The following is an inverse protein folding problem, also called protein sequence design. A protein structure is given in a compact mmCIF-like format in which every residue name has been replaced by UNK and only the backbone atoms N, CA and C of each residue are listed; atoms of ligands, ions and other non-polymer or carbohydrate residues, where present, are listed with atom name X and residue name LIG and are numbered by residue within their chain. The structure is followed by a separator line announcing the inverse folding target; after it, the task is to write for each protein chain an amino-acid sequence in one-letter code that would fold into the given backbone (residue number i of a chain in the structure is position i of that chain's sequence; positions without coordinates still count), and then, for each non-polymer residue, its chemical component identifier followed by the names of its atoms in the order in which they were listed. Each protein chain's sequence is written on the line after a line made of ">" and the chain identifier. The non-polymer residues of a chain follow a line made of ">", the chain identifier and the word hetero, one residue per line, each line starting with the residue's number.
data_IF_358883252824
#
_entry.id   IF_358883252824
#
_cell.length_a   1.000
_cell.length_b   1.000
_cell.length_c   1.000
_cell.angle_alpha   90.00
_cell.angle_beta   90.00
_cell.angle_gamma   90.00
#
_symmetry.space_group_name_H-M   'P 1'
#
loop_
_entity.id
_entity.type
_entity.pdbx_description
1 polymer ?
#
# COMPACT_ATOMS: atom_id res chain seq x y z
N UNK A 1 29.73 5.07 -27.08
CA UNK A 1 30.22 3.83 -26.92
C UNK A 1 29.55 2.84 -26.01
N UNK A 2 28.07 2.45 -25.79
CA UNK A 2 27.77 1.97 -24.25
C UNK A 2 28.19 0.41 -24.11
N UNK A 3 29.37 0.33 -22.63
CA UNK A 3 29.26 -1.28 -22.77
C UNK A 3 28.57 -2.33 -22.83
N UNK A 4 28.64 -3.37 -23.32
CA UNK A 4 28.15 -4.63 -23.01
C UNK A 4 26.34 -4.49 -21.67
N UNK A 5 25.72 -5.15 -21.97
CA UNK A 5 24.95 -5.01 -20.81
C UNK A 5 24.91 -5.37 -19.54
N UNK A 6 24.99 -5.01 -18.61
CA UNK A 6 24.48 -5.47 -16.94
C UNK A 6 22.90 -5.54 -17.02
N UNK A 7 22.50 -6.18 -16.57
CA UNK A 7 20.88 -6.52 -16.11
C UNK A 7 20.73 -5.54 -15.32
N UNK A 8 19.55 -4.35 -15.61
CA UNK A 8 19.15 -3.13 -14.99
C UNK A 8 17.72 -3.77 -14.52
N UNK A 9 17.70 -4.32 -12.73
CA UNK A 9 16.59 -4.47 -11.83
C UNK A 9 16.09 -2.37 -12.11
N UNK A 10 14.85 -2.87 -12.47
CA UNK A 10 14.00 -1.89 -12.87
C UNK A 10 12.19 -1.65 -11.71
N UNK A 11 12.01 -0.90 -11.32
CA UNK A 11 11.46 -1.16 -10.30
C UNK A 11 9.87 -1.26 -11.05
N UNK A 12 8.80 -1.71 -11.08
CA UNK A 12 7.70 -1.45 -11.97
C UNK A 12 7.27 -0.21 -12.38
N UNK A 13 7.36 0.55 -11.40
CA UNK A 13 5.85 1.39 -11.11
C UNK A 13 7.07 2.53 -11.76
N UNK A 14 8.24 2.50 -11.85
CA UNK A 14 9.16 3.31 -12.56
C UNK A 14 9.11 3.29 -14.29
N UNK A 15 8.78 2.18 -14.74
CA UNK A 15 8.44 2.09 -16.65
C UNK A 15 7.26 2.57 -16.59
N UNK A 16 7.48 3.59 -17.53
CA UNK A 16 6.02 4.20 -17.87
C UNK A 16 5.37 3.20 -18.65
N UNK A 17 3.39 3.26 -18.63
CA UNK A 17 2.71 2.41 -18.47
C UNK A 17 1.43 3.23 -18.37
N UNK A 18 0.52 3.08 -18.97
CA UNK A 18 -0.90 3.09 -19.27
C UNK A 18 -1.79 1.68 -18.88
N UNK A 19 -2.91 2.41 -18.48
CA UNK A 19 -4.59 1.32 -18.07
C UNK A 19 -5.46 1.13 -19.74
N UNK A 20 -4.42 0.25 -20.02
CA UNK A 20 -5.61 -0.37 -21.86
C UNK A 20 -6.72 -0.91 -21.61
N UNK A 21 -6.74 -1.64 -20.45
CA UNK A 21 -8.59 -1.94 -20.35
C UNK A 21 -8.69 -2.42 -18.68
N UNK A 22 -9.88 -2.14 -18.77
CA UNK A 22 -10.22 -3.58 -17.48
C UNK A 22 -11.08 -4.62 -17.89
N UNK A 23 -11.39 -5.95 -17.15
CA UNK A 23 -11.95 -7.28 -16.50
C UNK A 23 -12.15 -7.20 -14.94
N UNK A 24 -13.42 -7.18 -15.08
CA UNK A 24 -14.17 -7.50 -13.56
C UNK A 24 -13.03 -6.61 -12.94
N UNK A 25 -12.95 -6.52 -11.39
CA UNK A 25 -12.14 -5.88 -10.79
C UNK A 25 -10.77 -5.48 -11.31
N UNK A 26 -9.94 -6.28 -12.77
CA UNK A 26 -8.53 -6.21 -12.95
C UNK A 26 -8.75 -5.03 -13.83
N UNK A 27 -7.58 -4.24 -13.29
CA UNK A 27 -6.92 -3.07 -14.60
C UNK A 27 -5.55 -3.90 -15.03
N UNK A 28 -5.84 -4.19 -16.88
CA UNK A 28 -4.51 -4.58 -17.43
C UNK A 28 -3.87 -3.06 -18.19
N UNK A 29 -2.66 -2.89 -17.43
CA UNK A 29 -1.30 -1.91 -17.30
C UNK A 29 -0.53 -2.48 -18.67
N UNK A 30 -0.72 -1.64 -19.79
CA UNK A 30 0.20 -2.04 -20.55
C UNK A 30 1.59 -1.16 -20.67
N UNK A 31 2.69 -2.00 -20.33
CA UNK A 31 4.31 -1.40 -19.64
C UNK A 31 4.78 -1.08 -21.43
N UNK A 32 5.50 -0.11 -20.71
CA UNK A 32 6.16 0.25 -22.27
C UNK A 32 7.87 0.52 -21.92
N UNK A 33 8.88 -0.47 -21.76
CA UNK A 33 10.14 -0.49 -21.11
C UNK A 33 11.28 0.79 -22.06
N UNK A 34 11.05 0.59 -23.21
CA UNK A 34 11.56 1.10 -24.40
C UNK A 34 11.62 3.03 -24.20
N UNK A 35 10.16 3.36 -23.31
CA UNK A 35 10.09 4.79 -22.68
C UNK A 35 10.59 4.97 -21.64
N UNK A 36 11.24 4.27 -20.30
CA UNK A 36 11.72 4.13 -19.74
C UNK A 36 13.44 4.74 -19.56
N UNK A 37 13.58 5.97 -19.15
CA UNK A 37 15.00 6.58 -18.79
C UNK A 37 14.90 6.81 -17.02
N UNK A 38 16.51 7.11 -16.69
CA UNK A 38 16.55 6.89 -15.15
C UNK A 38 16.41 8.77 -14.88
N UNK A 39 15.80 8.25 -13.85
CA UNK A 39 15.58 9.48 -12.97
C UNK A 39 14.58 10.65 -14.26
N UNK A 40 13.70 9.86 -15.13
CA UNK A 40 12.50 10.41 -15.78
C UNK A 40 11.32 9.80 -14.94
N UNK A 41 10.07 10.44 -15.89
CA UNK A 41 9.06 10.40 -15.47
C UNK A 41 8.59 8.84 -16.24
N UNK A 42 7.47 8.36 -15.36
CA UNK A 42 6.44 7.23 -15.97
C UNK A 42 5.43 7.51 -16.43
N UNK A 43 5.23 8.89 -16.94
CA UNK A 43 3.95 9.12 -17.77
C UNK A 43 4.04 9.27 -18.93
N UNK A 44 3.18 8.71 -19.29
CA UNK A 44 3.40 8.17 -21.22
C UNK A 44 2.91 9.82 -21.83
N UNK A 45 4.07 10.45 -22.48
CA UNK A 45 3.56 11.78 -23.42
C UNK A 45 2.59 11.80 -24.21
N UNK A 46 1.40 12.69 -24.35
CA UNK A 46 0.25 12.67 -24.60
C UNK A 46 0.81 12.34 -26.51
N UNK A 47 1.62 13.07 -27.18
CA UNK A 47 2.24 12.16 -28.39
C UNK A 47 2.33 10.94 -28.62
N UNK A 48 2.86 10.41 -27.69
CA UNK A 48 2.89 8.63 -28.13
C UNK A 48 1.68 8.04 -27.24
N UNK A 49 0.74 8.21 -26.37
CA UNK A 49 -0.22 7.86 -26.76
C UNK A 49 -1.37 8.45 -27.49
N UNK A 50 -1.48 9.36 -28.13
CA UNK A 50 -1.57 9.46 -29.60
C UNK A 50 -1.75 8.44 -30.95
N UNK A 51 -0.06 8.04 -30.54
CA UNK A 51 0.04 6.99 -31.26
C UNK A 51 0.23 5.42 -31.16
N UNK A 52 -0.24 5.49 -30.09
CA UNK A 52 -0.66 4.14 -29.26
C UNK A 52 -1.89 4.02 -29.50
N UNK A 53 -2.92 4.93 -29.51
CA UNK A 53 -4.15 5.26 -29.63
C UNK A 53 -4.63 4.79 -31.38
N UNK A 54 -4.12 5.61 -32.30
CA UNK A 54 -4.33 5.56 -34.10
C UNK A 54 -3.57 4.24 -34.48
N UNK A 55 -2.33 3.76 -34.40
CA UNK A 55 -1.61 3.46 -35.09
C UNK A 55 -1.98 2.08 -34.30
N UNK A 56 -2.17 1.88 -33.39
CA UNK A 56 -2.06 0.28 -32.74
C UNK A 56 -3.51 0.09 -31.98
N UNK A 57 -4.05 0.59 -31.81
CA UNK A 57 -5.47 0.13 -30.66
C UNK A 57 -6.66 0.04 -31.15
N UNK A 58 -6.79 0.99 -32.00
CA UNK A 58 -7.98 1.39 -33.14
C UNK A 58 -7.68 0.44 -34.50
N UNK A 59 -6.42 0.46 -34.71
CA UNK A 59 -6.47 -0.40 -36.12
C UNK A 59 -6.53 -2.12 -36.11
N UNK A 60 -6.09 -1.98 -34.56
CA UNK A 60 -6.42 -3.51 -34.11
C UNK A 60 -7.77 -3.63 -33.98
N UNK A 61 -8.73 -3.13 -33.36
CA UNK A 61 -10.19 -3.34 -33.55
C UNK A 61 -10.57 -3.47 -35.01
N UNK A 62 -10.25 -2.19 -35.77
CA UNK A 62 -10.66 -2.04 -37.00
C UNK A 62 -10.55 -3.43 -37.67
N UNK A 63 -9.74 -4.27 -37.41
CA UNK A 63 -9.12 -5.50 -38.23
C UNK A 63 -9.83 -6.59 -37.46
N UNK A 64 -10.16 -6.97 -36.19
CA UNK A 64 -10.65 -7.89 -35.29
C UNK A 64 -12.19 -7.87 -35.32
N UNK A 65 -12.35 -6.71 -35.33
CA UNK A 65 -13.50 -6.78 -34.49
C UNK A 65 -14.34 -5.28 -35.93
N UNK A 66 -14.28 -5.50 -36.99
CA UNK A 66 -14.96 -4.64 -37.20
C UNK A 66 -16.44 -3.75 -37.47
N UNK A 67 -16.65 -4.82 -36.67
CA UNK A 67 -18.82 -4.54 -36.57
C UNK A 67 -18.18 -3.56 -35.07
N UNK A 68 -17.95 -3.46 -34.34
CA UNK A 68 -18.00 -2.41 -33.03
C UNK A 68 -17.27 -1.43 -33.61
N UNK A 69 -16.47 -1.53 -34.35
CA UNK A 69 -15.63 -0.26 -34.49
C UNK A 69 -16.19 1.60 -35.11
N UNK A 70 -17.56 1.09 -35.57
CA UNK A 70 -18.46 2.68 -35.32
C UNK A 70 -18.26 2.91 -33.76
N UNK A 71 -17.84 2.32 -32.95
CA UNK A 71 -18.60 2.70 -31.61
C UNK A 71 -17.04 4.05 -31.14
N UNK A 72 -16.22 3.25 -31.25
CA UNK A 72 -14.83 3.86 -31.37
C UNK A 72 -14.39 5.18 -32.01
N UNK A 73 -13.86 5.80 -31.12
CA UNK A 73 -13.58 7.45 -31.29
C UNK A 73 -12.47 7.48 -32.76
N UNK A 74 -12.98 8.22 -33.85
CA UNK A 74 -11.62 8.13 -34.80
C UNK A 74 -10.34 8.49 -34.46
N UNK A 75 -10.16 9.27 -33.67
CA UNK A 75 -8.94 9.43 -33.23
C UNK A 75 -8.45 9.63 -31.88
N UNK A 76 -7.44 9.92 -31.31
CA UNK A 76 -7.00 10.10 -30.17
C UNK A 76 -7.45 11.76 -29.60
N UNK A 77 -7.34 12.53 -30.45
CA UNK A 77 -7.64 13.72 -30.09
C UNK A 77 -9.58 13.83 -30.15
N UNK A 78 -10.14 13.23 -30.84
CA UNK A 78 -11.83 13.32 -30.75
C UNK A 78 -12.31 12.42 -29.06
N UNK A 79 -11.31 11.76 -28.89
CA UNK A 79 -11.45 10.53 -27.72
C UNK A 79 -11.16 11.51 -26.92
N UNK A 80 -10.42 12.16 -26.67
CA UNK A 80 -9.62 13.13 -25.67
C UNK A 80 -11.07 14.16 -24.98
N UNK A 81 -11.28 14.97 -26.21
CA UNK A 81 -12.46 15.58 -26.41
C UNK A 81 -13.97 15.37 -25.84
N UNK A 82 -13.78 14.00 -26.57
CA UNK A 82 -15.23 13.39 -25.94
C UNK A 82 -15.39 13.27 -24.58
N UNK A 83 -14.23 12.70 -23.81
CA UNK A 83 -14.37 12.56 -22.49
C UNK A 83 -13.74 13.85 -21.20
N UNK A 84 -13.86 14.44 -22.40
CA UNK A 84 -13.13 15.67 -21.25
C UNK A 84 -15.08 16.83 -20.68
N UNK A 85 -14.84 17.38 -19.76
CA UNK A 85 -15.95 17.96 -18.90
C UNK A 85 -15.76 19.41 -19.24
N UNK A 86 -16.14 20.26 -19.08
CA UNK A 86 -16.33 21.87 -19.17
C UNK A 86 -15.35 22.16 -17.92
N UNK A 87 -14.92 21.92 -17.08
CA UNK A 87 -13.64 21.80 -15.87
C UNK A 87 -12.26 21.09 -16.48
N UNK A 88 -12.18 20.47 -18.16
CA UNK A 88 -11.47 19.67 -18.42
C UNK A 88 -10.43 18.71 -17.87
N UNK A 89 -11.64 18.42 -16.96
CA UNK A 89 -11.47 16.39 -16.08
C UNK A 89 -11.97 15.73 -17.19
N UNK A 90 -11.09 14.94 -17.20
CA UNK A 90 -11.71 13.27 -18.35
C UNK A 90 -12.18 12.78 -17.64
N UNK A 91 -13.38 12.17 -17.79
CA UNK A 91 -13.91 11.12 -17.62
C UNK A 91 -14.02 9.83 -18.68
N UNK A 92 -13.35 8.45 -17.80
CA UNK A 92 -12.67 7.92 -18.93
C UNK A 92 -14.03 6.59 -19.16
N UNK A 93 -14.40 6.48 -20.64
CA UNK A 93 -15.19 5.22 -21.12
C UNK A 93 -14.37 4.32 -20.76
N UNK A 94 -15.55 3.36 -21.41
CA UNK A 94 -15.09 2.15 -22.04
C UNK A 94 -15.66 1.54 -23.10
N UNK A 95 -14.72 0.85 -23.68
CA UNK A 95 -15.72 0.17 -24.47
C UNK A 95 -14.88 -1.92 -25.06
N UNK A 96 -15.83 -2.15 -24.95
CA UNK A 96 -15.56 -3.57 -24.94
C UNK A 96 -15.65 -4.19 -26.10
N UNK A 97 -14.28 -5.49 -25.84
CA UNK A 97 -13.71 -6.18 -26.73
C UNK A 97 -14.78 -7.70 -26.59
N UNK A 98 -14.93 -8.74 -27.28
CA UNK A 98 -15.85 -9.64 -27.18
C UNK A 98 -14.38 -10.73 -26.35
N UNK A 99 -15.14 -11.57 -25.58
CA UNK A 99 -13.97 -12.67 -25.61
C UNK A 99 -13.31 -13.20 -26.58
N UNK A 100 -14.24 -13.69 -27.73
CA UNK A 100 -14.12 -14.52 -28.87
C UNK A 100 -12.82 -13.82 -30.03
N UNK A 101 -13.09 -12.54 -29.82
CA UNK A 101 -11.55 -11.70 -30.25
C UNK A 101 -11.06 -10.93 -29.81
N UNK A 102 -10.69 -11.11 -28.22
CA UNK A 102 -9.78 -11.21 -27.74
C UNK A 102 -8.32 -11.53 -27.92
N UNK A 103 -8.00 -12.71 -28.31
CA UNK A 103 -7.38 -13.39 -28.79
C UNK A 103 -6.28 -12.79 -30.07
N UNK A 104 -7.63 -12.49 -30.82
CA UNK A 104 -6.87 -11.83 -32.29
C UNK A 104 -6.60 -10.47 -31.89
N UNK A 105 -7.43 -9.73 -30.93
CA UNK A 105 -7.16 -8.27 -30.98
C UNK A 105 -5.75 -8.15 -30.43
N UNK A 106 -5.35 -9.31 -28.76
CA UNK A 106 -3.80 -9.40 -28.79
C UNK A 106 -2.75 -9.47 -29.59
N UNK A 107 -3.08 -10.52 -30.77
CA UNK A 107 -1.57 -10.87 -31.54
C UNK A 107 -1.50 -9.73 -32.44
N UNK A 108 -2.71 -8.85 -32.94
CA UNK A 108 -2.54 -7.60 -33.96
C UNK A 108 -2.46 -6.64 -33.47
N UNK A 109 -2.86 -6.41 -31.84
CA UNK A 109 -1.58 -5.39 -31.01
C UNK A 109 -0.72 -5.47 -30.89
N UNK A 110 -0.44 -6.57 -30.36
CA UNK A 110 1.52 -6.39 -30.41
C UNK A 110 1.78 -6.77 -31.81
N UNK A 111 1.58 -7.18 -32.81
CA UNK A 111 2.38 -7.21 -34.26
C UNK A 111 2.25 -5.32 -34.97
N UNK A 112 1.39 -5.00 -34.24
CA UNK A 112 1.01 -3.01 -34.52
C UNK A 112 2.07 -2.45 -33.82
N UNK A 113 2.23 -2.66 -32.57
CA UNK A 113 3.40 -2.02 -31.59
C UNK A 113 4.92 -2.49 -31.51
N UNK A 114 5.25 -4.08 -32.24
CA UNK A 114 6.21 -4.38 -32.58
C UNK A 114 7.04 -3.47 -33.53
N UNK A 115 6.41 -2.77 -34.55
CA UNK A 115 6.72 -2.20 -35.80
C UNK A 115 6.78 -0.70 -35.35
N UNK A 116 6.89 -0.19 -34.13
CA UNK A 116 7.08 1.07 -33.96
C UNK A 116 8.37 1.08 -32.24
N UNK A 117 9.23 1.26 -32.30
CA UNK A 117 10.83 1.39 -31.97
C UNK A 117 10.18 1.61 -30.31
N UNK A 118 9.59 2.73 -30.04
CA UNK A 118 9.25 3.00 -28.87
C UNK A 118 8.22 2.14 -27.81
N UNK A 119 7.49 1.09 -28.38
CA UNK A 119 6.53 0.23 -28.00
C UNK A 119 7.09 -1.00 -28.23
N UNK A 120 8.35 -1.72 -28.96
CA UNK A 120 8.79 -3.01 -28.87
C UNK A 120 9.53 -2.88 -26.85
N UNK A 121 9.23 -4.18 -27.18
CA UNK A 121 9.28 -5.49 -25.63
C UNK A 121 9.00 -5.02 -24.90
N UNK A 122 6.64 -4.33 -25.06
CA UNK A 122 6.02 -4.21 -24.18
C UNK A 122 5.57 -5.22 -23.81
N UNK A 123 4.96 -5.19 -22.15
CA UNK A 123 4.55 -6.53 -21.51
C UNK A 123 2.81 -6.07 -20.75
N UNK A 124 2.53 -6.76 -20.59
CA UNK A 124 1.28 -6.65 -19.60
C UNK A 124 1.65 -6.69 -17.92
N UNK A 125 0.74 -6.28 -17.13
CA UNK A 125 0.18 -6.44 -16.08
C UNK A 125 -1.09 -6.44 -15.60
N UNK A 126 -1.27 -7.16 -14.77
CA UNK A 126 -2.96 -7.41 -14.57
C UNK A 126 -2.60 -7.08 -12.45
N UNK A 127 -3.47 -5.78 -12.49
CA UNK A 127 -3.64 -5.32 -11.18
C UNK A 127 -5.15 -5.28 -11.02
N UNK A 128 -5.32 -6.46 -9.80
CA UNK A 128 -6.70 -6.51 -8.99
C UNK A 128 -6.08 -5.93 -7.89
N UNK A 129 -7.36 -4.86 -7.59
CA UNK A 129 -7.69 -4.21 -6.46
C UNK A 129 -9.11 -4.41 -5.36
N UNK A 130 -8.98 -4.17 -4.18
CA UNK A 130 -10.35 -4.00 -3.39
C UNK A 130 -10.83 -6.00 -2.83
N UNK A 131 -9.41 -6.62 -2.76
CA UNK A 131 -9.68 -8.02 -2.73
C UNK A 131 -9.14 -7.88 -0.62
N UNK A 132 -8.55 -7.18 -0.63
CA UNK A 132 -8.14 -7.32 0.75
C UNK A 132 -8.92 -7.69 1.63
N UNK A 133 -8.68 -8.40 2.64
CA UNK A 133 -9.76 -9.22 3.65
C UNK A 133 -10.27 -9.97 3.28
N UNK A 134 -10.93 -10.58 1.42
CA UNK A 134 -12.00 -11.25 1.15
C UNK A 134 -11.19 -12.60 1.53
N UNK A 135 -10.58 -13.25 1.97
CA UNK A 135 -10.50 -14.48 1.96
C UNK A 135 -10.32 -14.95 3.63
N UNK A 136 -10.41 -14.26 4.49
CA UNK A 136 -10.13 -14.75 5.64
C UNK A 136 -10.68 -16.12 6.20
N UNK A 137 -10.32 -16.78 6.97
CA UNK A 137 -10.46 -17.90 7.33
C UNK A 137 -9.74 -18.80 8.94
N UNK A 138 -9.91 -19.58 9.21
CA UNK A 138 -9.29 -20.01 10.69
C UNK A 138 -8.16 -21.01 10.16
N UNK A 139 -7.03 -20.38 10.35
CA UNK A 139 -5.37 -20.59 10.57
C UNK A 139 -5.19 -22.27 10.87
N UNK A 140 -6.17 -22.78 11.76
CA UNK A 140 -5.75 -23.99 12.02
C UNK A 140 -5.98 -25.02 10.80
N UNK A 141 -7.36 -24.80 10.41
CA UNK A 141 -7.86 -25.92 9.13
C UNK A 141 -7.31 -25.59 8.04
N UNK A 142 -6.77 -26.69 7.55
CA UNK A 142 -6.27 -26.99 6.32
C UNK A 142 -7.11 -26.91 5.38
N UNK A 143 -8.17 -27.67 5.39
CA UNK A 143 -9.15 -27.44 4.58
C UNK A 143 -9.55 -26.01 3.69
N UNK A 144 -9.80 -25.30 5.28
CA UNK A 144 -10.12 -23.78 4.79
C UNK A 144 -9.31 -23.19 3.98
N UNK A 145 -8.06 -23.08 4.21
CA UNK A 145 -6.70 -22.49 4.00
C UNK A 145 -6.13 -22.72 2.68
N UNK A 146 -7.12 -24.11 2.42
CA UNK A 146 -6.96 -24.66 0.45
C UNK A 146 -7.42 -23.66 0.26
N UNK A 147 -8.95 -24.12 0.34
CA UNK A 147 -9.84 -23.65 -0.34
C UNK A 147 -9.83 -21.73 -0.34
N UNK A 148 -9.68 -21.39 0.71
CA UNK A 148 -9.51 -19.29 0.38
C UNK A 148 -7.80 -19.50 -0.68
N UNK A 149 -7.42 -19.64 -0.63
CA UNK A 149 -5.80 -19.69 -1.49
C UNK A 149 -6.70 -20.35 -2.78
N UNK A 150 -6.97 -21.26 -3.02
CA UNK A 150 -7.48 -21.78 -4.56
C UNK A 150 -8.53 -20.85 -5.18
N UNK A 151 -9.75 -20.06 -3.82
CA UNK A 151 -10.75 -19.22 -4.57
C UNK A 151 -9.72 -17.30 -4.74
N UNK A 152 -8.83 -17.41 -4.14
CA UNK A 152 -8.03 -15.96 -4.29
C UNK A 152 -7.06 -15.87 -5.43
N UNK A 153 -6.71 -17.72 -5.50
CA UNK A 153 -5.79 -17.74 -6.79
C UNK A 153 -6.81 -17.89 -8.17
N UNK A 154 -8.45 -18.05 -8.62
CA UNK A 154 -8.89 -18.40 -9.03
C UNK A 154 -8.60 -17.82 -10.44
N UNK A 155 -8.58 -16.61 -10.84
CA UNK A 155 -8.35 -15.82 -11.95
C UNK A 155 -6.85 -16.47 -12.53
N UNK A 156 -5.89 -16.96 -12.10
CA UNK A 156 -4.77 -17.42 -12.46
C UNK A 156 -4.80 -18.15 -13.17
N UNK A 157 -4.22 -18.73 -14.33
CA UNK A 157 -4.02 -20.10 -15.15
C UNK A 157 -2.75 -20.51 -14.31
N UNK A 158 -3.46 -21.79 -13.94
CA UNK A 158 -1.37 -22.48 -13.21
C UNK A 158 -1.16 -23.45 -14.66
N UNK A 159 -1.07 -23.03 -15.86
CA UNK A 159 -0.53 -23.71 -16.79
C UNK A 159 0.28 -22.37 -17.47
N UNK A 160 0.14 -21.13 -17.05
CA UNK A 160 0.86 -19.98 -17.53
C UNK A 160 1.09 -19.61 -16.35
N UNK A 161 1.56 -19.96 -15.04
CA UNK A 161 2.51 -19.14 -14.04
C UNK A 161 3.20 -20.68 -13.28
N UNK A 162 4.25 -20.19 -12.86
CA UNK A 162 5.92 -20.81 -12.12
C UNK A 162 5.34 -20.04 -10.88
N UNK A 163 5.18 -21.06 -9.66
CA UNK A 163 4.12 -20.57 -8.37
C UNK A 163 5.95 -20.29 -7.94
N UNK A 164 6.81 -20.34 -8.09
CA UNK A 164 8.00 -20.18 -7.20
C UNK A 164 8.87 -18.78 -7.65
N UNK A 165 8.02 -18.48 -8.79
CA UNK A 165 8.99 -17.34 -9.03
C UNK A 165 7.36 -16.09 -8.62
N UNK A 166 6.43 -16.43 -8.12
CA UNK A 166 5.22 -15.72 -7.41
C UNK A 166 5.37 -15.41 -5.92
N UNK A 167 4.52 -13.93 -5.75
CA UNK A 167 5.09 -13.92 -4.31
C UNK A 167 3.61 -13.71 -3.69
N UNK A 168 3.76 -14.18 -2.56
CA UNK A 168 1.79 -13.67 -1.45
C UNK A 168 2.62 -13.54 -0.54
N UNK A 169 1.58 -12.81 0.08
CA UNK A 169 1.37 -12.20 1.16
C UNK A 169 0.27 -12.74 2.67
N UNK A 170 1.33 -13.77 3.14
CA UNK A 170 0.24 -14.27 4.19
C UNK A 170 0.39 -14.13 5.40
N UNK A 171 -0.83 -13.86 6.09
CA UNK A 171 -1.01 -12.75 7.34
C UNK A 171 -2.06 -13.62 8.31
N UNK A 172 -1.55 -13.67 9.63
CA UNK A 172 -1.46 -14.13 10.88
C UNK A 172 -2.00 -13.12 11.66
N UNK A 173 -4.04 -13.00 11.80
CA UNK A 173 -4.46 -12.04 12.41
C UNK A 173 -5.06 -12.33 13.80
N UNK A 174 -4.17 -11.72 14.47
CA UNK A 174 -4.62 -11.96 16.31
C UNK A 174 -5.75 -11.04 16.92
N UNK A 175 -7.32 -11.59 17.40
CA UNK A 175 -7.71 -10.59 17.72
C UNK A 175 -8.33 -10.68 19.51
N UNK A 176 -8.72 -9.87 19.96
CA UNK A 176 -9.43 -10.56 21.78
C UNK A 176 -10.59 -9.35 21.96
N UNK A 177 -11.24 -10.02 22.30
CA UNK A 177 -12.98 -9.56 22.46
C UNK A 177 -12.65 -7.93 23.67
N UNK A 178 -12.86 -6.71 22.84
CA UNK A 178 -13.22 -5.75 23.82
C UNK A 178 -11.67 -5.26 24.16
N UNK A 179 -11.06 -5.73 23.34
CA UNK A 179 -9.45 -5.13 23.39
C UNK A 179 -8.68 -4.52 22.39
N UNK A 180 -7.77 -4.08 22.46
CA UNK A 180 -6.61 -3.41 21.04
C UNK A 180 -5.49 -4.15 21.45
N UNK A 181 -5.05 -5.10 20.95
CA UNK A 181 -3.72 -5.53 21.05
C UNK A 181 -2.62 -4.58 20.08
N UNK A 182 -1.67 -5.07 21.03
CA UNK A 182 -0.09 -4.29 20.90
C UNK A 182 0.59 -4.93 20.89
N UNK A 183 1.68 -5.23 19.64
CA UNK A 183 3.00 -5.99 19.73
C UNK A 183 3.91 -5.45 20.69
N UNK A 184 4.78 -6.30 21.49
CA UNK A 184 5.69 -5.75 22.21
C UNK A 184 7.11 -5.89 21.42
N UNK A 185 8.01 -4.89 21.29
CA UNK A 185 9.16 -4.79 21.72
C UNK A 185 9.89 -5.62 21.52
N UNK A 186 10.26 -5.80 22.90
CA UNK A 186 10.78 -7.01 23.35
C UNK A 186 10.62 -8.36 22.64
N UNK A 187 9.64 -8.74 21.99
CA UNK A 187 9.42 -10.16 21.35
C UNK A 187 9.76 -9.79 19.93
N UNK A 188 10.30 -8.70 19.68
CA UNK A 188 10.99 -8.75 17.75
C UNK A 188 11.61 -9.87 17.28
N UNK A 189 12.81 -10.73 18.32
CA UNK A 189 13.74 -11.69 17.98
C UNK A 189 12.37 -12.56 17.78
N UNK A 190 11.53 -13.47 18.48
CA UNK A 190 10.80 -14.15 18.49
C UNK A 190 9.96 -14.83 17.58
N UNK A 191 9.60 -13.18 17.14
CA UNK A 191 8.58 -13.18 16.13
C UNK A 191 8.96 -13.40 14.62
N UNK A 192 10.30 -13.00 14.62
CA UNK A 192 10.98 -13.27 13.50
C UNK A 192 11.01 -14.52 13.46
N UNK A 193 11.69 -15.22 14.13
CA UNK A 193 11.75 -16.84 14.29
C UNK A 193 10.61 -17.57 14.17
N UNK A 194 9.60 -16.92 14.78
CA UNK A 194 7.98 -17.77 14.01
C UNK A 194 7.72 -17.48 12.55
N UNK A 195 8.29 -16.60 11.98
CA UNK A 195 8.51 -16.14 10.70
C UNK A 195 9.52 -17.12 10.09
N UNK A 196 10.65 -17.44 10.26
CA UNK A 196 12.05 -17.88 9.54
C UNK A 196 12.00 -19.15 10.32
N UNK A 197 11.54 -20.35 10.61
CA UNK A 197 11.74 -21.53 11.31
C UNK A 197 12.88 -22.02 10.73
N UNK A 198 13.11 -22.47 9.76
CA UNK A 198 14.11 -23.22 9.01
C UNK A 198 15.89 -22.20 8.68
N UNK A 199 15.95 -20.69 9.22
CA UNK A 199 16.69 -20.29 9.66
C UNK A 199 18.04 -20.26 10.38
N UNK A 200 19.09 -19.92 10.47
CA UNK A 200 20.50 -20.76 11.28
C UNK A 200 20.23 -19.99 12.89
N UNK A 201 20.60 -20.48 13.79
CA UNK A 201 20.83 -19.90 15.15
C UNK A 201 21.31 -18.78 15.10
N UNK A 202 20.47 -17.62 15.93
CA UNK A 202 20.61 -16.13 15.75
C UNK A 202 20.52 -15.73 14.66
N UNK A 203 19.66 -16.14 13.95
CA UNK A 203 19.82 -15.27 12.52
C UNK A 203 18.62 -14.43 12.79
N UNK A 204 17.74 -14.71 13.70
CA UNK A 204 16.46 -13.86 13.95
C UNK A 204 17.50 -12.30 15.02
N UNK A 205 18.03 -12.46 15.57
CA UNK A 205 18.95 -11.84 16.42
C UNK A 205 19.28 -10.79 15.11
N UNK A 206 20.28 -11.61 14.70
CA UNK A 206 21.19 -10.31 13.49
C UNK A 206 20.58 -9.78 12.49
N UNK A 207 19.03 -10.18 11.91
CA UNK A 207 18.17 -9.46 11.57
C UNK A 207 17.49 -8.04 12.15
N UNK A 208 17.15 -8.63 13.73
CA UNK A 208 16.18 -7.37 14.08
C UNK A 208 17.51 -6.42 14.73
N UNK A 209 18.36 -6.45 14.83
CA UNK A 209 19.62 -5.48 15.35
C UNK A 209 20.35 -5.01 13.95
N UNK A 210 20.07 -5.73 12.52
CA UNK A 210 20.50 -5.00 11.36
C UNK A 210 19.79 -3.92 10.50
N UNK A 211 20.65 -3.47 9.54
CA UNK A 211 20.14 -2.10 8.57
C UNK A 211 18.54 -2.95 7.96
N UNK A 212 18.45 -4.27 8.09
CA UNK A 212 17.16 -4.41 7.34
C UNK A 212 15.89 -4.50 7.94
N UNK A 213 15.79 -3.88 9.13
CA UNK A 213 14.96 -4.02 10.46
C UNK A 213 14.38 -2.53 10.39
N UNK A 214 13.44 -2.16 10.39
CA UNK A 214 12.59 -1.14 10.49
C UNK A 214 11.98 -1.31 11.70
N UNK A 215 12.23 -0.28 12.63
CA UNK A 215 11.38 -0.30 13.97
C UNK A 215 9.91 0.62 13.78
N UNK A 216 9.28 0.08 13.68
CA UNK A 216 7.65 1.13 13.74
C UNK A 216 6.47 0.87 14.66
N UNK A 217 7.39 2.41 15.80
CA UNK A 217 6.85 2.43 17.00
C UNK A 217 5.20 2.95 17.07
N UNK A 218 4.71 2.80 18.01
CA UNK A 218 3.32 2.96 18.01
C UNK A 218 2.86 4.17 18.92
N UNK A 219 1.69 5.08 18.58
CA UNK A 219 1.69 6.10 19.12
C UNK A 219 2.65 7.22 20.65
N UNK A 220 4.15 6.88 20.53
CA UNK A 220 4.78 7.32 20.51
C UNK A 220 5.38 6.39 22.24
N UNK A 221 5.34 5.26 22.01
CA UNK A 221 4.82 4.29 23.36
C UNK A 221 6.50 3.31 22.98
N UNK A 222 7.04 3.36 23.97
CA UNK A 222 8.18 2.98 24.30
C UNK A 222 8.69 1.36 23.53
N UNK A 223 7.48 0.62 24.63
CA UNK A 223 7.35 -0.75 24.41
C UNK A 223 6.67 -1.24 23.21
N UNK A 224 5.58 -0.49 22.73
CA UNK A 224 4.40 -0.83 21.50
C UNK A 224 4.85 -0.34 20.33
N UNK A 225 5.51 -1.57 19.28
CA UNK A 225 6.07 -1.47 18.12
C UNK A 225 5.79 -3.15 17.06
N UNK A 226 5.24 -2.13 15.94
CA UNK A 226 5.37 -3.22 15.14
C UNK A 226 7.18 -3.22 14.24
N UNK A 227 6.90 -4.33 12.95
CA UNK A 227 8.34 -3.93 12.39
C UNK A 227 8.26 -4.75 11.10
N UNK A 228 9.22 -3.65 10.23
CA UNK A 228 9.19 -4.46 8.81
C UNK A 228 10.39 -4.33 8.95
N UNK A 229 10.81 -6.09 7.97
CA UNK A 229 12.14 -6.56 8.14
C UNK A 229 12.14 -7.05 6.78
N UNK A 230 13.28 -6.91 6.47
CA UNK A 230 13.42 -7.24 4.68
C UNK A 230 14.97 -8.54 4.78
N UNK A 231 14.80 -9.63 4.89
CA UNK A 231 15.93 -10.64 5.37
C UNK A 231 16.58 -11.36 4.72
N UNK A 232 16.31 -10.61 3.60
CA UNK A 232 17.38 -11.22 2.14
C UNK A 232 18.33 -12.95 2.57
N UNK A 233 18.86 -13.03 2.11
CA UNK A 233 19.60 -14.60 2.28
C UNK A 233 19.03 -15.36 3.37
N UNK A 234 18.65 -14.94 4.72
CA UNK A 234 18.14 -15.37 5.79
C UNK A 234 16.87 -15.27 5.62
N UNK A 235 16.20 -15.48 4.72
CA UNK A 235 14.61 -16.12 4.07
C UNK A 235 15.05 -16.95 3.14
N UNK A 236 15.84 -17.31 2.71
CA UNK A 236 16.19 -18.51 1.57
C UNK A 236 15.50 -19.34 1.66
N UNK A 237 15.87 -20.38 2.87
CA UNK A 237 14.91 -21.52 3.15
C UNK A 237 13.89 -21.36 3.99
N UNK A 238 12.96 -20.26 4.06
CA UNK A 238 11.66 -20.46 4.15
C UNK A 238 11.06 -19.47 2.66
N UNK A 239 11.62 -19.16 1.81
CA UNK A 239 11.15 -18.95 0.62
C UNK A 239 10.30 -17.53 1.01
N UNK A 240 10.94 -16.20 2.28
CA UNK A 240 10.57 -15.57 2.36
C UNK A 240 11.58 -14.23 2.34
N UNK A 241 11.04 -13.20 1.69
CA UNK A 241 11.47 -11.76 1.33
C UNK A 241 11.26 -11.11 2.21
N UNK A 242 10.11 -10.64 2.85
CA UNK A 242 9.75 -9.72 3.60
C UNK A 242 8.84 -10.36 4.75
N UNK A 243 9.22 -9.30 6.10
CA UNK A 243 8.35 -9.64 7.34
C UNK A 243 7.64 -8.96 7.68
N UNK A 244 6.44 -8.73 8.00
CA UNK A 244 5.67 -7.24 8.60
C UNK A 244 4.63 -7.58 9.41
N UNK A 245 4.80 -7.14 10.82
CA UNK A 245 4.00 -6.97 12.03
C UNK A 245 3.33 -5.35 12.29
N UNK A 246 2.44 -5.43 12.69
CA UNK A 246 1.61 -4.06 12.64
C UNK A 246 0.29 -4.33 13.24
N UNK A 247 -0.63 -3.17 14.14
CA UNK A 247 -1.72 -3.32 14.57
C UNK A 247 -2.45 -2.17 13.53
N UNK A 248 -3.87 -3.01 13.63
CA UNK A 248 -5.36 -2.60 12.91
C UNK A 248 -5.68 -1.17 13.27
N UNK A 249 -5.22 -0.50 14.38
CA UNK A 249 -5.78 0.67 15.19
C UNK A 249 -5.93 1.50 13.70
N UNK A 250 -4.65 1.54 13.43
CA UNK A 250 -4.47 2.41 12.47
C UNK A 250 -5.31 2.68 11.19
N UNK A 251 -6.50 1.26 11.17
CA UNK A 251 -7.70 1.55 10.32
C UNK A 251 -8.67 2.79 10.80
N UNK A 252 -8.66 3.21 12.08
CA UNK A 252 -9.37 4.39 12.05
C UNK A 252 -8.91 5.83 11.75
N UNK A 253 -7.29 5.96 11.84
CA UNK A 253 -6.87 6.99 10.56
C UNK A 253 -6.40 6.51 9.47
N UNK A 254 -6.99 5.64 8.61
CA UNK A 254 -6.09 5.46 7.62
C UNK A 254 -6.98 6.16 6.19
N UNK A 255 -6.39 6.81 5.31
CA UNK A 255 -7.21 7.98 4.48
C UNK A 255 -6.42 7.93 3.38
N UNK A 256 -7.63 7.32 2.06
CA UNK A 256 -6.99 7.24 0.60
C UNK A 256 -6.51 8.84 -0.03
N UNK A 257 -7.04 9.44 0.81
CA UNK A 257 -7.45 10.77 -0.17
C UNK A 257 -6.85 12.40 0.93
N UNK A 258 -6.00 12.98 0.74
CA UNK A 258 -5.79 14.13 1.47
C UNK A 258 -7.28 14.71 2.15
N UNK A 259 -7.35 14.89 3.84
CA UNK A 259 -7.75 15.45 4.61
C UNK A 259 -7.05 15.34 6.20
N UNK A 260 -8.17 14.80 7.61
CA UNK A 260 -7.54 15.60 8.60
C UNK A 260 -6.36 14.68 9.26
N UNK A 261 -6.22 12.87 8.55
CA UNK A 261 -5.33 12.20 8.54
C UNK A 261 -4.44 12.76 7.79
N UNK A 262 -3.97 13.54 7.06
CA UNK A 262 -2.62 13.36 6.79
C UNK A 262 -1.68 13.88 7.64
N UNK A 263 -0.13 13.81 6.33
CA UNK A 263 0.96 14.07 7.68
C UNK A 263 0.71 15.34 7.72
N UNK A 264 0.80 16.02 8.75
CA UNK A 264 0.75 17.15 9.48
C UNK A 264 2.45 17.79 9.40
N UNK A 265 2.75 19.64 8.64
CA UNK A 265 4.29 19.54 9.00
C UNK A 265 4.24 20.75 9.43
N UNK A 266 4.98 21.47 9.99
CA UNK A 266 5.84 22.74 10.83
C UNK A 266 5.11 24.09 9.91
N UNK A 267 4.81 23.65 8.67
CA UNK A 267 4.08 24.81 8.03
C UNK A 267 2.37 25.10 8.18
N UNK A 268 2.07 23.89 8.37
CA UNK A 268 0.36 24.11 9.23
C UNK A 268 0.65 24.90 10.12
N UNK A 269 1.22 25.55 10.75
CA UNK A 269 1.64 25.95 11.94
C UNK A 269 1.63 27.57 11.40
N UNK A 270 1.29 28.36 10.24
CA UNK A 270 1.41 29.15 9.62
C UNK A 270 0.03 30.05 9.91
N UNK A 271 0.33 31.05 10.13
CA UNK A 271 -1.09 31.60 10.57
C UNK A 271 -2.18 31.75 9.60
N UNK A 272 -2.37 31.75 8.25
CA UNK A 272 -3.36 31.34 7.06
C UNK A 272 -4.00 29.74 7.08
N UNK A 273 -2.88 28.72 7.86
CA UNK A 273 -2.94 27.61 8.16
C UNK A 273 -3.64 26.96 9.23
N UNK A 274 -3.32 27.75 9.98
CA UNK A 274 -3.32 27.34 11.45
C UNK A 274 -5.00 27.06 11.72
N UNK A 275 -5.75 27.83 11.05
CA UNK A 275 -7.45 27.40 10.92
C UNK A 275 -7.72 25.91 10.52
N UNK A 276 -7.23 25.56 9.41
CA UNK A 276 -7.23 24.33 8.90
C UNK A 276 -6.70 23.10 9.90
N UNK A 277 -5.63 23.42 10.15
CA UNK A 277 -5.12 21.96 11.60
C UNK A 277 -5.51 22.23 12.57
N UNK A 278 -6.66 23.40 12.91
CA UNK A 278 -7.40 23.35 14.15
C UNK A 278 -8.75 22.29 13.87
N UNK A 279 -9.38 22.78 12.77
CA UNK A 279 -10.37 21.51 12.13
C UNK A 279 -9.53 20.31 11.91
N UNK A 280 -8.35 20.04 11.92
CA UNK A 280 -8.44 18.80 11.69
C UNK A 280 -8.17 17.96 12.70
N UNK A 281 -7.02 18.37 13.94
CA UNK A 281 -6.97 18.08 15.08
C UNK A 281 -8.37 17.76 15.62
N UNK A 282 -9.39 18.61 15.63
CA UNK A 282 -11.10 18.39 16.29
C UNK A 282 -10.92 17.04 15.72
N UNK A 283 -11.28 16.76 14.47
CA UNK A 283 -12.05 15.70 13.61
C UNK A 283 -10.82 14.57 14.05
N UNK A 284 -9.88 14.60 14.06
CA UNK A 284 -8.92 13.50 14.86
C UNK A 284 -9.53 12.90 16.08
N UNK A 285 -10.02 14.14 17.09
CA UNK A 285 -10.22 13.82 18.47
C UNK A 285 -11.56 13.02 18.26
N UNK A 286 -12.44 13.65 17.82
CA UNK A 286 -13.61 13.14 17.55
C UNK A 286 -13.32 11.65 17.23
N UNK A 287 -12.90 11.27 16.54
CA UNK A 287 -13.02 9.99 15.78
C UNK A 287 -12.31 9.48 16.84
N UNK A 288 -11.22 9.64 17.79
CA UNK A 288 -10.58 8.54 18.80
C UNK A 288 -11.60 8.53 19.83
N UNK A 289 -12.29 9.68 20.33
CA UNK A 289 -13.96 9.79 21.17
C UNK A 289 -15.08 8.90 20.97
N UNK A 290 -15.20 8.79 19.32
CA UNK A 290 -16.22 7.40 18.78
C UNK A 290 -15.77 5.97 18.72
N UNK A 291 -14.13 6.09 18.81
CA UNK A 291 -13.43 4.58 19.05
C UNK A 291 -13.65 4.24 20.61
N UNK A 292 -13.48 4.89 21.86
CA UNK A 292 -13.28 4.86 22.80
C UNK A 292 -14.71 4.85 23.77
N UNK A 293 -15.46 5.11 22.73
CA UNK A 293 -17.12 5.21 23.60
C UNK A 293 -17.58 3.66 23.62
N UNK A 294 -18.76 3.27 24.98
CA UNK A 294 -18.76 1.92 25.29
C UNK A 294 -19.94 1.28 24.63
N UNK A 295 -20.56 1.85 23.61
CA UNK A 295 -21.58 1.73 22.65
C UNK A 295 -20.93 0.95 21.49
N UNK A 296 -19.70 1.76 20.65
CA UNK A 296 -19.14 1.50 19.65
C UNK A 296 -18.17 1.00 19.97
N UNK A 297 -17.31 0.72 20.68
CA UNK A 297 -15.69 0.36 21.25
C UNK A 297 -15.40 -0.65 19.86
N UNK A 298 -14.19 0.22 19.26
CA UNK A 298 -13.76 -0.63 18.52
C UNK A 298 -12.58 -1.50 19.14
N UNK A 299 -12.59 -2.78 18.76
CA UNK A 299 -11.50 -3.68 19.09
C UNK A 299 -10.49 -3.72 17.85
N UNK A 300 -9.00 -3.74 18.08
CA UNK A 300 -8.27 -3.41 17.18
C UNK A 300 -7.18 -5.23 17.16
N UNK A 301 -6.42 -5.49 16.07
CA UNK A 301 -6.20 -7.06 15.91
C UNK A 301 -4.92 -6.22 16.06
N UNK A 302 -3.90 -7.57 16.53
CA UNK A 302 -1.55 -7.20 15.64
C UNK A 302 -2.15 -8.29 14.16
N UNK A 303 -1.35 -8.19 14.01
CA UNK A 303 -1.28 -8.87 12.40
C UNK A 303 0.17 -9.30 12.34
N UNK A 304 0.65 -10.30 12.03
CA UNK A 304 2.25 -10.67 11.85
C UNK A 304 1.71 -11.22 9.91
N UNK A 305 2.97 -10.78 9.15
CA UNK A 305 2.48 -11.14 7.98
C UNK A 305 4.29 -11.38 7.09
N UNK A 306 4.05 -12.63 6.24
CA UNK A 306 5.18 -12.82 5.56
C UNK A 306 4.81 -12.92 4.36
N UNK A 307 5.89 -12.20 3.48
CA UNK A 307 5.64 -12.22 2.07
C UNK A 307 6.58 -13.40 1.53
N UNK A 308 5.93 -14.42 1.30
CA UNK A 308 6.46 -15.90 0.72
C UNK A 308 6.43 -16.16 -1.07
N UNK A 309 7.01 -17.35 -1.38
CA UNK A 309 6.37 -18.07 -2.56
C UNK A 309 5.21 -18.80 -2.61
N UNK A 310 4.31 -18.18 -3.87
CA UNK A 310 3.15 -19.18 -3.77
C UNK A 310 3.22 -20.40 -3.55
N UNK A 311 4.38 -20.59 -4.23
CA UNK A 311 4.61 -22.48 -3.87
C UNK A 311 4.88 -22.97 -2.54
N UNK A 312 5.29 -22.14 -1.26
CA UNK A 312 5.36 -22.69 -0.06
C UNK A 312 4.48 -21.80 0.68
N UNK A 313 4.04 -20.96 0.66
CA UNK A 313 2.51 -20.07 0.76
C UNK A 313 1.55 -21.18 1.85
N UNK A 314 1.35 -22.18 2.15
CA UNK A 314 0.42 -23.26 2.38
C UNK A 314 1.20 -23.90 3.53
N UNK A 315 2.61 -23.14 3.60
CA UNK A 315 3.37 -23.93 5.39
C UNK A 315 3.67 -22.60 6.44
N UNK A 316 3.95 -21.34 5.98
CA UNK A 316 3.33 -19.83 6.55
C UNK A 316 2.36 -19.84 7.35
N UNK A 317 3.07 -19.21 8.61
CA UNK A 317 1.75 -18.60 10.01
C UNK A 317 0.59 -19.53 10.10
N UNK A 318 0.67 -20.63 10.32
CA UNK A 318 -0.52 -21.50 10.31
C UNK A 318 -1.06 -21.42 11.96
N UNK A 319 -0.36 -21.36 12.93
CA UNK A 319 -0.47 -21.27 14.13
C UNK A 319 0.38 -20.53 15.03
N UNK A 320 -0.04 -19.77 15.91
CA UNK A 320 1.09 -19.01 16.65
C UNK A 320 0.03 -19.55 17.67
N UNK A 321 1.56 -20.23 18.82
CA UNK A 321 1.95 -20.49 19.94
C UNK A 321 1.08 -19.65 20.70
N UNK A 322 0.21 -20.27 21.93
CA UNK A 322 -0.13 -19.15 23.23
C UNK A 322 0.96 -18.72 24.33
N UNK A 323 2.09 -19.71 24.09
CA UNK A 323 3.60 -19.34 25.29
C UNK A 323 3.59 -17.98 24.43
N UNK A 324 3.84 -18.21 22.85
CA UNK A 324 4.14 -16.90 21.93
C UNK A 324 3.39 -15.44 22.44
N UNK A 325 2.03 -15.53 22.12
CA UNK A 325 1.04 -14.45 22.35
C UNK A 325 1.09 -14.56 23.38
N UNK A 326 1.23 -14.78 24.86
CA UNK A 326 1.47 -14.31 25.85
C UNK A 326 2.89 -13.15 25.93
N UNK A 327 3.60 -13.96 25.19
CA UNK A 327 5.40 -12.94 25.42
C UNK A 327 5.40 -11.69 24.81
N UNK A 328 4.48 -11.69 23.21
CA UNK A 328 4.89 -11.14 21.96
C UNK A 328 3.17 -9.88 22.52
N UNK A 329 2.01 -10.25 22.91
CA UNK A 329 1.15 -9.52 22.99
C UNK A 329 0.50 -8.75 24.35
N UNK A 330 0.17 -7.74 23.95
CA UNK A 330 -0.06 -7.03 24.92
C UNK A 330 -2.14 -6.80 25.18
N UNK A 331 -3.02 -7.32 25.19
CA UNK A 331 -3.97 -6.53 25.42
C UNK A 331 -4.48 -5.32 25.96
N UNK A 332 -5.19 -4.19 25.62
CA UNK A 332 -5.29 -3.04 26.33
C UNK A 332 -6.88 -3.18 25.96
N UNK A 333 -7.41 -2.60 27.23
CA UNK A 333 -8.81 -2.72 27.25
C UNK A 333 -9.21 -1.74 25.88
N UNK A 334 -10.16 -1.48 25.14
CA UNK A 334 -10.72 -0.82 24.22
C UNK A 334 -10.52 0.93 24.59
N UNK A 335 -11.65 1.39 25.42
CA UNK A 335 -11.84 2.54 26.44
C UNK A 335 -10.27 3.14 26.53
N UNK A 336 -9.44 2.10 27.32
CA UNK A 336 -8.31 2.48 28.09
C UNK A 336 -7.36 3.04 26.62
N UNK A 337 -6.87 2.06 25.55
CA UNK A 337 -6.39 2.60 24.52
C UNK A 337 -6.76 3.78 23.51
N UNK A 338 -8.28 4.02 23.42
CA UNK A 338 -8.24 4.96 22.60
C UNK A 338 -8.86 6.33 23.41
N UNK A 339 -9.08 6.38 24.81
CA UNK A 339 -9.36 7.43 25.84
C UNK A 339 -7.31 8.08 25.82
N UNK A 340 -6.68 7.04 25.85
CA UNK A 340 -5.47 7.86 25.43
C UNK A 340 -5.16 8.49 24.59
N UNK A 341 -5.03 7.93 23.53
CA UNK A 341 -5.03 8.83 22.23
C UNK A 341 -5.74 10.17 22.06
N UNK A 342 -7.18 10.03 22.22
CA UNK A 342 -7.84 11.13 22.58
C UNK A 342 -7.88 12.29 23.88
N UNK A 343 -7.32 12.21 24.44
CA UNK A 343 -6.49 13.06 25.22
C UNK A 343 -5.21 13.61 25.08
N UNK A 344 -4.23 12.53 23.93
CA UNK A 344 -3.33 13.12 24.04
C UNK A 344 -3.53 14.30 22.61
N UNK A 345 -4.18 13.95 21.64
CA UNK A 345 -4.99 14.97 20.88
C UNK A 345 -5.96 16.08 21.73
N UNK A 346 -6.32 16.02 22.50
CA UNK A 346 -7.09 16.66 23.09
C UNK A 346 -6.16 17.90 23.75
N UNK A 347 -5.39 17.71 24.17
CA UNK A 347 -4.08 18.22 25.00
C UNK A 347 -3.37 18.99 23.94
N UNK A 348 -2.70 18.73 22.68
CA UNK A 348 -2.12 19.35 21.23
C UNK A 348 -3.39 20.46 20.74
N UNK A 349 -4.62 20.10 21.04
CA UNK A 349 -5.59 21.16 20.32
C UNK A 349 -5.72 22.49 21.16
N UNK A 350 -5.72 22.04 22.62
CA UNK A 350 -5.21 23.49 23.36
C UNK A 350 -3.63 24.51 23.18
N UNK A 351 -2.64 23.32 22.78
CA UNK A 351 -1.66 23.86 22.33
C UNK A 351 -1.81 24.68 20.98
N UNK A 352 -2.24 24.24 20.02
CA UNK A 352 -2.55 24.62 18.56
C UNK A 352 -3.43 26.04 18.95
N UNK A 353 -4.14 26.15 20.01
CA UNK A 353 -5.18 27.33 20.18
C UNK A 353 -4.23 28.21 20.81
N UNK A 354 -3.37 28.08 22.02
CA UNK A 354 -2.50 29.08 22.40
C UNK A 354 -1.88 29.71 21.52
N UNK A 355 -1.03 29.07 20.30
CA UNK A 355 -0.33 29.29 19.17
C UNK A 355 -1.01 30.06 18.22
N UNK A 356 -2.29 29.90 18.04
CA UNK A 356 -3.10 31.15 17.21
C UNK A 356 -3.07 31.86 17.68
N UNK A 357 -3.52 32.16 19.18
CA UNK A 357 -4.00 33.58 20.14
C UNK A 357 -2.39 34.27 19.89
N UNK A 358 -1.49 33.53 20.38
CA UNK A 358 0.09 34.07 20.51
C UNK A 358 0.15 35.34 19.38
N UNK A 359 0.99 36.44 19.83
CA UNK A 359 1.73 37.71 19.66
C UNK A 359 2.28 37.27 18.45
N UNK A 360 2.58 37.94 16.86
CA UNK A 360 3.66 37.30 15.96
C UNK A 360 5.16 37.35 16.50
N UNK A 361 5.66 38.27 17.39
CA UNK A 361 6.58 38.18 18.18
C UNK A 361 6.65 36.94 19.18
N UNK A 362 5.82 36.59 19.90
CA UNK A 362 6.07 35.38 20.69
C UNK A 362 5.53 33.86 19.73
N UNK A 363 5.73 33.87 18.57
CA UNK A 363 5.61 32.80 17.54
C UNK A 363 6.75 32.40 16.71
N UNK A 364 7.97 33.54 17.13
CA UNK A 364 9.13 33.72 16.62
C UNK A 364 10.45 33.01 17.43
N UNK A 365 10.13 33.29 18.57
CA UNK A 365 10.48 32.51 19.83
C UNK A 365 10.98 31.36 19.77
N UNK A 366 12.69 31.01 19.90
CA UNK A 366 12.87 29.70 19.76
C UNK A 366 12.31 28.33 20.59
N UNK A 367 12.06 28.89 21.74
CA UNK A 367 11.19 27.66 22.64
C UNK A 367 9.18 27.93 22.18
N UNK A 368 9.00 28.69 21.51
CA UNK A 368 8.14 28.77 20.95
C UNK A 368 7.57 27.89 19.15
N UNK A 369 9.12 27.92 18.46
CA UNK A 369 9.06 27.14 17.53
C UNK A 369 9.30 25.47 17.62
N UNK A 370 10.03 25.45 18.83
CA UNK A 370 10.25 24.06 19.95
C UNK A 370 8.90 23.50 19.80
N UNK A 371 8.48 23.89 20.74
CA UNK A 371 6.86 23.81 20.97
C UNK A 371 6.34 23.05 19.84
N UNK A 372 5.83 23.77 19.08
CA UNK A 372 5.47 24.20 17.83
C UNK A 372 5.85 22.46 17.19
N UNK A 373 7.16 22.12 16.85
CA UNK A 373 7.62 21.43 16.21
C UNK A 373 7.48 19.91 16.50
N UNK A 374 7.15 19.78 17.95
CA UNK A 374 7.50 19.12 19.17
C UNK A 374 5.84 18.46 18.88
N UNK A 375 5.07 19.51 18.90
CA UNK A 375 3.27 19.44 18.81
C UNK A 375 2.89 18.58 17.49
N UNK A 376 3.47 19.61 16.39
CA UNK A 376 3.44 18.65 15.09
C UNK A 376 3.58 17.17 15.10
N UNK A 377 5.03 16.41 15.41
CA UNK A 377 5.70 15.40 15.55
C UNK A 377 4.54 14.60 16.75
N UNK A 378 4.33 14.79 17.82
CA UNK A 378 3.32 14.48 18.89
C UNK A 378 2.03 13.68 18.19
N UNK A 379 1.35 14.93 16.96
CA UNK A 379 0.20 14.70 16.57
C UNK A 379 0.39 14.07 15.58
N UNK A 380 1.44 13.67 15.02
CA UNK A 380 2.20 12.59 13.78
C UNK A 380 2.38 11.54 14.39
N UNK A 381 2.83 11.19 15.52
CA UNK A 381 3.00 10.10 16.11
C UNK A 381 1.48 9.30 16.68
N UNK A 382 0.54 10.09 16.27
CA UNK A 382 -0.78 9.75 17.44
C UNK A 382 -1.71 8.66 16.09
N UNK A 383 -1.05 9.49 14.84
CA UNK A 383 -1.89 8.97 13.67
C UNK A 383 -0.87 7.76 12.42
N UNK A 384 0.18 8.41 12.80
CA UNK A 384 1.23 7.13 11.84
C UNK A 384 2.09 6.71 12.39
N UNK A 385 2.81 5.19 12.65
CA UNK A 385 4.00 4.81 13.19
C UNK A 385 5.19 5.14 12.60
N UNK A 386 6.18 5.88 13.72
CA UNK A 386 7.26 6.71 13.29
C UNK A 386 8.57 5.82 12.54
N UNK A 387 8.36 5.07 12.26
CA UNK A 387 8.94 3.91 10.74
C UNK A 387 8.65 4.26 9.89
N UNK A 388 7.60 5.00 9.74
CA UNK A 388 6.51 4.94 8.10
C UNK A 388 6.76 6.40 7.45
N UNK A 389 8.31 7.49 8.22
CA UNK A 389 8.05 8.55 8.24
C UNK A 389 9.54 8.52 6.85
N UNK A 390 9.72 7.44 6.90
CA UNK A 390 10.47 7.41 4.89
C UNK A 390 9.95 6.74 3.76
N UNK A 391 8.72 6.53 3.96
CA UNK A 391 7.84 5.41 2.87
C UNK A 391 6.62 6.23 2.23
N UNK A 392 6.42 7.57 2.45
CA UNK A 392 5.76 7.98 1.90
C UNK A 392 6.29 9.48 0.97
N UNK A 393 7.61 9.18 0.55
CA UNK A 393 7.85 9.34 -0.81
C UNK A 393 7.68 8.89 -1.63
N UNK A 394 6.81 8.51 -2.03
CA UNK A 394 6.35 7.31 -3.36
C UNK A 394 5.30 8.33 -4.69
#
# INVERSE_FOLDING_TARGET
>A
MASQGQDLHISLHLIPHVALGKVGRACVRLFLPKLYRQGGSNKVHQDTLRRLYNECVREAVRTTTPETLARWPATYDAAYKLYQDQLGKLHMGSLDISVADMDKFNVRLRDLMDVIPEFQQSFYVHEVRGTKGSYAHEGTEILERNLSLDELCQFLDPAMIEPSEWWIDVGCEVSYDNHVLQWLQAAHTEMVEVCLPKSAPGAAQRLVNGKNFILDRTSLLGDFAGFRAYPERLGDNDSVIYLHAYTTDKSATYQLHTGAFRRHRPSDLLPDKMKGLLKDVQQISSVFGDCADAELGVPRCVRLEVRAKLSTSREHLTQLSETFLEQAVVAIPVEQWWTYRFYRVAALNYVFQELELASSESRLWKQSLGIRAIAVWMLNGMIFHQGEDNAEII
#
